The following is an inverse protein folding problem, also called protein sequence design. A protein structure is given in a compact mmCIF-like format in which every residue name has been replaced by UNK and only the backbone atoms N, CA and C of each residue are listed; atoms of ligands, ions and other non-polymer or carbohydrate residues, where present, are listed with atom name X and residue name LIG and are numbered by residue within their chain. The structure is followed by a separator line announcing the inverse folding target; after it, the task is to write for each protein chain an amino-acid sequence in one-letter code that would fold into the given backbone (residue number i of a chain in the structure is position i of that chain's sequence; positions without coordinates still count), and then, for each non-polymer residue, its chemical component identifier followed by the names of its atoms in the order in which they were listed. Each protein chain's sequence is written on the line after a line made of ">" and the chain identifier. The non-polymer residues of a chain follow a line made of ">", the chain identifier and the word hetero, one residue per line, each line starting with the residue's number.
data_IF_499730660612
#
_entry.id   IF_499730660612
#
_cell.length_a   1.000
_cell.length_b   1.000
_cell.length_c   1.000
_cell.angle_alpha   90.00
_cell.angle_beta   90.00
_cell.angle_gamma   90.00
#
_symmetry.space_group_name_H-M   'P 1'
#
loop_
_entity.id
_entity.type
_entity.pdbx_description
1 polymer ?
#
# COMPACT_ATOMS: atom_id res chain seq x y z
N UNK A 1 3.52 -14.99 -3.67
CA UNK A 1 2.56 -14.07 -4.55
C UNK A 1 3.30 -13.56 -5.79
N UNK A 2 2.96 -13.32 -6.91
CA UNK A 2 3.81 -12.13 -7.68
C UNK A 2 3.07 -11.04 -7.33
N UNK A 3 3.96 -9.72 -7.56
CA UNK A 3 3.65 -8.44 -6.71
C UNK A 3 4.46 -7.61 -8.15
N UNK A 4 3.46 -6.46 -7.84
CA UNK A 4 4.36 -5.48 -8.87
C UNK A 4 5.25 -4.47 -8.23
N UNK A 5 5.05 -4.50 -6.74
CA UNK A 5 5.99 -3.93 -5.63
C UNK A 5 6.30 -4.64 -4.41
N UNK A 6 7.95 -4.42 -4.51
CA UNK A 6 8.55 -4.84 -3.32
C UNK A 6 8.30 -4.59 -2.14
N UNK A 7 8.66 -5.50 -1.08
CA UNK A 7 8.37 -5.09 0.40
C UNK A 7 9.27 -3.74 0.60
N UNK A 8 10.64 -3.89 0.33
CA UNK A 8 11.54 -2.50 0.52
C UNK A 8 10.36 -0.72 -0.53
N UNK A 9 9.97 -0.71 -1.40
CA UNK A 9 8.84 -0.46 -2.53
C UNK A 9 7.68 0.30 -1.91
N UNK A 10 7.25 -0.67 -0.86
CA UNK A 10 6.26 0.03 0.08
C UNK A 10 6.38 0.32 1.66
N UNK A 11 7.69 0.29 1.70
CA UNK A 11 8.61 0.88 3.14
C UNK A 11 9.05 1.92 2.73
N UNK A 12 9.72 2.23 1.20
CA UNK A 12 9.91 3.95 1.14
C UNK A 12 8.52 4.33 0.71
N UNK A 13 7.30 4.18 -0.13
CA UNK A 13 6.07 4.67 0.28
C UNK A 13 5.58 5.43 0.93
N UNK A 14 5.38 4.34 2.04
CA UNK A 14 4.89 4.82 3.54
C UNK A 14 6.11 5.57 4.26
N UNK A 15 7.69 5.77 4.02
CA UNK A 15 8.51 6.91 4.47
C UNK A 15 7.83 8.28 3.54
N UNK A 16 8.07 8.08 2.40
CA UNK A 16 8.02 9.46 1.58
C UNK A 16 6.70 10.14 2.27
N UNK A 17 5.57 9.24 2.66
CA UNK A 17 4.07 9.56 3.03
C UNK A 17 4.04 10.29 4.26
N UNK A 18 5.31 9.81 5.24
CA UNK A 18 5.32 10.16 6.80
C UNK A 18 6.04 11.52 7.10
N UNK A 19 6.96 11.71 5.88
CA UNK A 19 7.60 13.11 6.34
C UNK A 19 6.68 14.75 5.54
N UNK A 20 5.64 13.76 4.47
CA UNK A 20 4.85 15.19 4.04
C UNK A 20 3.26 15.28 4.16
N UNK A 21 2.71 14.31 4.86
CA UNK A 21 1.46 14.72 5.23
C UNK A 21 0.57 14.11 4.06
N UNK A 22 0.77 13.51 3.26
CA UNK A 22 0.06 12.93 2.15
C UNK A 22 -0.12 11.72 2.69
N UNK A 23 -0.67 11.20 3.13
CA UNK A 23 -1.67 10.14 3.34
C UNK A 23 -2.22 8.87 2.86
N UNK A 24 -2.42 9.18 1.42
CA UNK A 24 -2.67 7.96 0.46
C UNK A 24 -2.40 7.05 -0.43
N UNK A 25 -1.44 7.70 -1.07
CA UNK A 25 -0.53 6.23 -1.63
C UNK A 25 0.35 5.73 0.18
N UNK A 26 0.62 6.27 0.40
CA UNK A 26 1.39 5.44 1.98
C UNK A 26 0.48 4.49 2.84
N UNK A 27 -0.87 4.92 2.84
CA UNK A 27 -2.54 4.44 3.75
C UNK A 27 -2.38 2.84 2.75
N UNK A 28 -2.53 3.40 1.40
CA UNK A 28 -2.78 1.94 0.38
C UNK A 28 -1.42 1.28 0.86
N UNK A 29 -0.22 1.48 1.04
CA UNK A 29 0.99 0.74 1.14
C UNK A 29 1.24 0.25 2.17
N UNK A 30 0.71 0.79 2.93
CA UNK A 30 0.44 0.02 4.47
C UNK A 30 -0.18 -1.11 4.78
N UNK A 31 -1.33 -0.82 4.24
CA UNK A 31 -2.57 -1.68 4.28
C UNK A 31 -2.06 -2.85 3.20
N UNK A 32 -1.13 -2.95 2.31
CA UNK A 32 -1.15 -3.67 1.43
C UNK A 32 0.26 -4.34 2.11
N UNK A 33 1.06 -3.87 2.99
CA UNK A 33 2.23 -4.54 3.96
C UNK A 33 1.36 -5.35 4.75
N UNK A 34 0.13 -4.94 5.64
CA UNK A 34 -0.65 -5.94 5.86
C UNK A 34 -1.85 -6.73 5.99
N UNK A 35 -2.00 -7.12 4.27
CA UNK A 35 -2.38 -7.89 3.54
C UNK A 35 -1.03 -8.94 3.25
N UNK A 36 0.03 -8.48 2.98
CA UNK A 36 1.08 -9.66 3.17
C UNK A 36 1.72 -10.46 4.16
N UNK A 37 1.84 -9.67 5.60
CA UNK A 37 1.55 -9.99 6.73
C UNK A 37 0.35 -11.36 7.02
N UNK A 38 -0.53 -10.95 7.02
CA UNK A 38 -1.51 -11.93 7.09
C UNK A 38 -1.41 -13.09 5.84
N UNK A 39 -1.46 -12.77 4.75
CA UNK A 39 -1.18 -14.13 4.07
C UNK A 39 0.26 -14.96 4.52
N UNK A 40 1.24 -14.69 4.65
CA UNK A 40 2.37 -15.09 5.00
C UNK A 40 2.04 -16.46 6.82
N UNK A 41 0.91 -15.07 7.65
CA UNK A 41 0.95 -15.80 8.48
C UNK A 41 -0.42 -17.13 8.41
N UNK A 42 -1.17 -16.97 7.64
CA UNK A 42 -2.23 -18.31 7.01
C UNK A 42 -1.38 -19.51 6.45
N UNK A 43 -0.13 -19.10 5.62
CA UNK A 43 0.93 -19.80 4.72
C UNK A 43 1.20 -20.98 5.92
N UNK A 44 1.89 -20.59 7.42
CA UNK A 44 2.32 -20.97 8.26
C UNK A 44 1.48 -22.05 9.45
N UNK A 45 -0.23 -21.24 9.26
CA UNK A 45 -1.03 -21.90 9.75
C UNK A 45 -1.21 -23.11 8.97
N UNK A 46 -1.29 -23.37 7.75
CA UNK A 46 -1.85 -24.68 6.36
C UNK A 46 -0.47 -25.11 6.93
N UNK A 47 0.67 -25.48 6.85
CA UNK A 47 2.22 -25.79 7.35
C UNK A 47 1.83 -27.01 8.67
N UNK A 48 1.00 -26.81 9.62
CA UNK A 48 0.52 -27.46 10.76
C UNK A 48 -0.59 -27.77 10.33
N UNK A 49 -0.77 -29.65 10.63
CA UNK A 49 -1.52 -30.55 10.41
C UNK A 49 -2.63 -30.07 11.44
N UNK A 50 -2.50 -29.98 12.64
CA UNK A 50 -3.50 -29.68 13.76
C UNK A 50 -4.93 -28.60 13.33
N UNK A 51 -4.35 -27.85 12.09
CA UNK A 51 -5.50 -26.68 11.74
C UNK A 51 -6.13 -26.95 11.03
N UNK A 52 -7.40 -26.35 10.77
CA UNK A 52 -8.32 -26.77 9.84
C UNK A 52 -7.44 -25.59 8.59
N UNK A 53 -7.41 -26.62 7.43
CA UNK A 53 -6.50 -26.11 6.38
C UNK A 53 -7.34 -25.38 5.37
N UNK A 54 -9.31 -26.00 5.39
CA UNK A 54 -9.83 -25.07 4.11
C UNK A 54 -10.01 -23.35 4.97
N UNK A 55 -10.01 -23.26 6.18
CA UNK A 55 -10.32 -22.10 6.95
C UNK A 55 -8.87 -20.91 6.45
N UNK A 56 -7.97 -21.72 6.43
CA UNK A 56 -6.94 -20.54 6.56
C UNK A 56 -6.83 -20.50 4.76
N UNK A 57 -6.99 -21.44 4.10
CA UNK A 57 -6.91 -21.02 2.53
C UNK A 57 -8.05 -20.30 2.36
N UNK A 58 -9.30 -20.59 2.72
CA UNK A 58 -10.22 -19.65 2.54
C UNK A 58 -9.39 -18.13 2.79
N UNK A 59 -8.79 -17.92 3.68
CA UNK A 59 -8.66 -16.72 4.51
C UNK A 59 -7.23 -16.17 3.64
N UNK A 60 -6.65 -16.92 2.77
CA UNK A 60 -5.56 -16.99 2.32
C UNK A 60 -5.37 -16.22 0.55
N UNK A 61 -6.55 -16.78 0.41
CA UNK A 61 -6.81 -16.55 -1.08
C UNK A 61 -8.07 -15.50 -0.96
N UNK A 62 -8.77 -14.95 -0.29
CA UNK A 62 -9.70 -13.41 -0.42
C UNK A 62 -8.49 -12.19 0.12
N UNK A 63 -7.47 -13.16 1.06
CA UNK A 63 -6.31 -11.70 1.54
C UNK A 63 -5.36 -11.38 0.49
N UNK A 64 -5.19 -12.48 -0.89
CA UNK A 64 -4.46 -12.10 -2.10
C UNK A 64 -5.34 -11.79 -3.40
N UNK A 65 -6.72 -11.97 -3.56
CA UNK A 65 -7.31 -11.21 -4.25
C UNK A 65 -7.88 -9.67 -3.29
N UNK A 66 -7.87 -9.50 -2.08
CA UNK A 66 -7.66 -7.85 -1.70
C UNK A 66 -5.96 -7.24 -1.92
N UNK A 67 -5.18 -8.01 -1.94
CA UNK A 67 -3.78 -7.94 -2.01
C UNK A 67 -4.08 -7.08 -3.85
N UNK A 68 -4.15 -8.06 -4.55
CA UNK A 68 -4.34 -7.78 -6.34
C UNK A 68 -5.24 -6.47 -6.61
N UNK A 69 -6.64 -5.90 -5.54
CA UNK A 69 -7.28 -5.05 -6.11
C UNK A 69 -6.33 -3.80 -5.31
N UNK A 70 -5.59 -3.72 -4.05
CA UNK A 70 -4.86 -2.78 -3.77
C UNK A 70 -3.47 -2.14 -4.72
N UNK A 71 -3.24 -3.21 -4.81
CA UNK A 71 -1.61 -3.28 -5.90
C UNK A 71 -2.05 -2.35 -6.83
N UNK A 72 -3.49 -2.96 -7.93
CA UNK A 72 -3.88 -2.05 -9.18
C UNK A 72 -4.22 -0.43 -8.34
N UNK A 73 -4.68 -0.60 -7.40
CA UNK A 73 -5.21 1.07 -6.71
C UNK A 73 -3.80 1.49 -6.70
N UNK A 74 -3.20 1.28 -5.91
CA UNK A 74 -1.12 2.26 -5.76
C UNK A 74 -1.28 2.30 -6.35
N UNK A 75 -1.27 1.90 -8.26
CA UNK A 75 -0.31 2.20 -9.39
C UNK A 75 -1.10 3.36 -9.78
N UNK A 76 -2.14 3.41 -9.71
CA UNK A 76 -3.56 4.39 -10.46
C UNK A 76 -3.48 5.94 -9.40
N UNK A 77 -3.27 5.47 -7.94
CA UNK A 77 -2.91 6.65 -7.14
C UNK A 77 -1.51 6.90 -7.55
N UNK A 78 -0.15 6.22 -7.50
CA UNK A 78 1.32 7.28 -7.69
C UNK A 78 1.08 7.87 -8.93
N UNK A 79 0.54 7.13 -9.90
CA UNK A 79 -0.06 7.67 -11.16
C UNK A 79 -0.79 9.11 -11.71
N UNK A 80 -1.91 9.25 -10.00
CA UNK A 80 -2.64 10.68 -10.33
C UNK A 80 -2.05 11.70 -9.25
N UNK A 81 -0.87 11.51 -8.43
CA UNK A 81 -0.27 11.88 -7.43
C UNK A 81 1.42 12.57 -8.34
N UNK A 82 1.32 12.07 -9.51
CA UNK A 82 2.48 12.19 -10.34
C UNK A 82 4.09 11.85 -9.69
N UNK A 83 3.72 10.70 -8.68
CA UNK A 83 4.59 10.19 -8.30
C UNK A 83 6.08 9.24 -9.49
N UNK A 84 6.90 9.68 -9.30
CA UNK A 84 7.76 9.13 -9.69
C UNK A 84 7.56 7.81 -10.22
N UNK A 85 7.43 6.97 -11.43
CA UNK A 85 6.94 5.65 -11.13
C UNK A 85 8.21 4.63 -11.29
N UNK A 86 9.37 5.33 -11.00
CA UNK A 86 10.53 4.34 -10.84
C UNK A 86 11.52 4.60 -9.55
N UNK A 87 11.44 5.40 -9.04
CA UNK A 87 12.30 5.88 -7.67
C UNK A 87 10.96 5.70 -6.65
N UNK A 88 9.85 6.10 -7.33
CA UNK A 88 8.61 6.23 -6.00
C UNK A 88 8.79 7.24 -5.36
N UNK A 89 9.42 8.54 -5.61
CA UNK A 89 9.34 9.40 -4.54
C UNK A 89 8.62 10.32 -5.02
N UNK A 90 7.83 10.96 -4.00
CA UNK A 90 6.80 12.25 -4.32
C UNK A 90 7.57 13.30 -4.89
N UNK A 91 6.44 13.98 -6.19
CA UNK A 91 7.39 15.35 -7.17
C UNK A 91 7.46 16.45 -5.99
N UNK A 92 8.37 17.15 -6.36
CA UNK A 92 8.63 18.48 -5.49
C UNK A 92 7.69 19.48 -5.89
N UNK A 93 6.71 19.58 -6.80
CA UNK A 93 5.66 20.16 -7.19
C UNK A 93 4.26 19.64 -6.03
N UNK A 94 4.03 18.80 -5.91
CA UNK A 94 3.30 18.26 -4.91
C UNK A 94 3.21 19.02 -3.84
N UNK A 95 4.38 18.96 -3.23
CA UNK A 95 4.59 19.87 -2.31
C UNK A 95 4.46 21.39 -2.10
N UNK A 96 4.39 21.97 -3.16
CA UNK A 96 3.85 23.37 -2.93
C UNK A 96 2.21 23.72 -3.36
N UNK A 97 1.87 22.82 -4.15
CA UNK A 97 0.85 22.79 -4.61
C UNK A 97 -0.36 22.65 -2.85
N UNK A 98 0.01 21.43 -2.13
CA UNK A 98 -0.70 20.94 -1.22
C UNK A 98 -0.45 22.20 0.07
N UNK A 99 0.70 22.48 0.25
CA UNK A 99 0.77 23.34 1.17
C UNK A 99 -0.66 25.00 0.82
N UNK A 100 -0.24 25.04 -1.07
CA UNK A 100 -1.44 26.24 -1.13
C UNK A 100 -3.30 26.07 -1.17
N UNK A 101 -3.27 24.74 -1.33
CA UNK A 101 -4.73 24.38 -1.46
C UNK A 101 -5.17 24.42 0.57
N UNK A 102 -4.12 23.87 1.38
CA UNK A 102 -4.46 24.05 2.76
C UNK A 102 -4.41 25.44 3.27
N UNK A 103 -3.79 26.21 2.70
CA UNK A 103 -3.98 27.58 3.03
C UNK A 103 -5.47 28.13 2.43
N UNK A 104 -6.03 27.44 1.11
CA UNK A 104 -7.02 28.73 0.68
C UNK A 104 -7.99 27.71 1.69
N UNK A 105 -8.04 26.92 1.49
CA UNK A 105 -9.11 25.82 2.56
C UNK A 105 -9.38 26.67 4.11
N UNK A 106 -8.33 27.56 4.46
CA UNK A 106 -8.92 28.34 6.21
C UNK A 106 -9.46 29.71 5.84
N UNK A 107 -9.12 29.90 4.43
CA UNK A 107 -9.65 31.51 4.06
C UNK A 107 -11.25 31.26 3.13
N UNK A 108 -11.71 30.16 3.28
CA UNK A 108 -13.27 29.89 2.81
C UNK A 108 -13.85 29.64 3.49
#
# INVERSE_FOLDING_TARGET
>A
MKTKFSDRDLEHIVEQGMIFMCACPAQVAGAMQQLRQLVAYQMRCISDPDNNIEVHQQIADSTIKAHRELEACLTKVIALEHWDPVTLDMPEGLRKRQLDEANDQDQA
#
